data_IF_943278632252
#
_entry.id   IF_943278632252
#
_cell.length_a   1.000
_cell.length_b   1.000
_cell.length_c   1.000
_cell.angle_alpha   90.00
_cell.angle_beta   90.00
_cell.angle_gamma   90.00
#
_symmetry.space_group_name_H-M   'P 1'
#
loop_
_entity.id
_entity.type
_entity.pdbx_description
1 polymer ?
#
# COMPACT_ATOMS: atom_id res chain seq x y z
N UNK A 1 13.61 10.09 8.95
CA UNK A 1 12.60 9.14 7.51
C UNK A 1 13.41 8.18 6.21
N UNK A 2 14.65 8.81 5.95
CA UNK A 2 15.60 8.48 5.13
C UNK A 2 15.76 6.94 5.43
N UNK A 3 15.76 6.73 6.43
CA UNK A 3 16.02 4.79 7.27
C UNK A 3 14.95 4.16 6.83
N UNK A 4 13.70 4.82 7.44
CA UNK A 4 13.07 4.17 7.07
C UNK A 4 12.71 3.90 5.73
N UNK A 5 12.97 4.14 4.95
CA UNK A 5 12.67 4.38 3.41
C UNK A 5 13.60 3.30 2.42
N UNK A 6 14.42 3.21 3.17
CA UNK A 6 15.79 1.93 2.90
C UNK A 6 15.66 1.27 3.48
N UNK A 7 14.51 0.88 4.56
CA UNK A 7 14.56 -0.63 4.51
C UNK A 7 13.24 -1.16 4.39
N UNK A 8 13.41 -2.46 3.74
CA UNK A 8 12.10 -3.24 3.26
C UNK A 8 11.24 -3.49 4.27
N UNK A 9 9.91 -3.62 3.71
CA UNK A 9 8.69 -4.07 4.65
C UNK A 9 8.71 -5.23 5.40
N UNK A 10 9.55 -6.49 4.71
CA UNK A 10 9.73 -7.08 5.65
C UNK A 10 10.41 -7.58 6.37
N UNK A 11 11.44 -6.65 6.43
CA UNK A 11 12.34 -6.16 7.70
C UNK A 11 11.49 -5.56 9.02
N UNK A 12 10.62 -4.53 8.99
CA UNK A 12 9.97 -4.43 9.88
C UNK A 12 8.68 -5.77 10.10
N UNK A 13 8.49 -6.36 9.72
CA UNK A 13 7.31 -7.78 9.68
C UNK A 13 8.27 -8.23 10.57
N UNK A 14 9.70 -8.72 10.33
CA UNK A 14 10.43 -9.48 11.42
C UNK A 14 10.98 -8.63 12.83
N UNK A 15 10.93 -7.55 12.48
CA UNK A 15 11.00 -6.73 13.88
C UNK A 15 9.58 -7.16 14.80
N UNK A 16 8.55 -6.43 13.88
CA UNK A 16 7.34 -6.89 14.62
C UNK A 16 7.00 -8.30 15.64
N UNK A 17 7.40 -9.36 14.14
CA UNK A 17 7.09 -10.48 15.37
C UNK A 17 8.40 -10.84 16.32
N UNK A 18 9.25 -10.47 16.41
CA UNK A 18 10.50 -10.33 17.29
C UNK A 18 9.87 -9.48 18.95
N UNK A 19 9.49 -8.51 18.68
CA UNK A 19 9.17 -7.49 19.74
C UNK A 19 8.03 -8.15 20.07
N UNK A 20 6.59 -8.27 19.22
CA UNK A 20 5.20 -8.63 19.95
C UNK A 20 4.66 -10.04 19.52
N UNK A 21 5.25 -11.09 18.97
CA UNK A 21 4.56 -12.25 18.85
C UNK A 21 5.69 -13.59 19.50
N UNK A 22 6.93 -13.00 19.25
CA UNK A 22 8.62 -13.86 19.55
C UNK A 22 8.56 -14.58 20.99
N UNK A 23 7.30 -14.35 21.91
CA UNK A 23 7.85 -14.44 23.12
C UNK A 23 8.60 -14.04 24.28
N UNK A 24 9.84 -13.36 23.93
CA UNK A 24 11.01 -13.49 24.31
C UNK A 24 10.86 -11.66 25.29
N UNK A 25 9.83 -11.03 24.50
CA UNK A 25 9.61 -9.53 25.20
C UNK A 25 7.90 -9.61 25.14
N UNK A 26 6.91 -8.76 24.45
CA UNK A 26 5.42 -9.01 24.41
C UNK A 26 5.20 -9.95 23.67
N UNK A 27 3.99 -10.87 24.25
CA UNK A 27 3.45 -12.10 23.05
C UNK A 27 2.05 -11.35 23.66
N UNK A 28 1.76 -10.56 22.36
CA UNK A 28 0.62 -9.63 22.12
C UNK A 28 -0.49 -10.26 21.33
N UNK A 29 0.33 -10.63 20.33
CA UNK A 29 -0.06 -11.39 19.34
C UNK A 29 0.41 -12.13 19.17
N UNK A 30 -0.46 -13.07 17.79
CA UNK A 30 -0.11 -14.62 17.53
C UNK A 30 1.20 -14.52 16.29
N UNK A 31 2.28 -15.43 16.58
CA UNK A 31 3.15 -15.38 15.19
C UNK A 31 3.18 -15.97 14.22
N UNK A 32 2.13 -16.77 13.84
CA UNK A 32 1.27 -17.16 12.65
C UNK A 32 0.04 -17.53 12.93
N UNK A 33 -0.68 -17.71 11.29
CA UNK A 33 -1.76 -18.22 10.59
C UNK A 33 -2.78 -16.83 11.00
N UNK A 34 -3.98 -16.95 10.57
CA UNK A 34 -5.05 -16.42 10.23
C UNK A 34 -6.09 -16.41 11.18
N UNK A 35 -6.00 -17.38 11.99
CA UNK A 35 -7.09 -17.98 12.95
C UNK A 35 -6.46 -18.87 14.28
N UNK A 36 -7.38 -18.72 14.97
CA UNK A 36 -6.84 -19.55 16.81
C UNK A 36 -7.25 -20.46 16.55
N UNK A 37 -6.26 -22.01 17.25
CA UNK A 37 -6.90 -23.30 17.05
C UNK A 37 -8.37 -23.68 17.28
N UNK A 38 -8.79 -22.71 18.57
CA UNK A 38 -10.52 -22.72 18.97
C UNK A 38 -11.18 -22.14 18.18
N UNK A 39 -10.71 -21.81 16.78
CA UNK A 39 -11.52 -20.63 15.80
C UNK A 39 -13.45 -21.51 15.47
N UNK A 40 -13.14 -22.89 15.40
CA UNK A 40 -14.68 -23.51 15.06
C UNK A 40 -15.59 -23.29 16.30
N UNK A 41 -15.57 -23.34 17.72
CA UNK A 41 -16.15 -22.87 18.81
C UNK A 41 -16.30 -21.84 19.31
N UNK A 42 -15.92 -21.00 18.63
CA UNK A 42 -16.37 -19.30 18.20
C UNK A 42 -17.59 -18.71 18.28
N UNK A 43 -17.72 -17.55 18.48
CA UNK A 43 -19.17 -17.29 18.52
C UNK A 43 -18.78 -16.08 17.18
N UNK A 44 -19.72 -15.89 16.39
CA UNK A 44 -19.68 -14.92 14.97
C UNK A 44 -18.93 -13.84 15.52
N UNK A 45 -19.17 -13.10 16.51
CA UNK A 45 -18.30 -12.03 16.39
C UNK A 45 -16.80 -12.19 17.27
N UNK A 46 -16.71 -13.10 18.61
CA UNK A 46 -15.55 -13.54 18.99
C UNK A 46 -14.38 -14.05 17.04
N UNK A 47 -15.00 -14.91 16.12
CA UNK A 47 -14.38 -14.93 15.23
C UNK A 47 -14.02 -13.73 14.37
N UNK A 48 -14.71 -12.92 13.81
CA UNK A 48 -14.22 -11.42 13.72
C UNK A 48 -13.15 -10.97 14.24
N UNK A 49 -13.18 -10.91 15.58
CA UNK A 49 -12.34 -10.22 16.26
C UNK A 49 -11.05 -10.82 16.65
N UNK A 50 -11.23 -12.65 16.47
CA UNK A 50 -9.88 -13.05 16.21
C UNK A 50 -9.38 -12.88 14.91
N UNK A 51 -9.92 -13.14 13.85
CA UNK A 51 -9.38 -12.57 12.41
C UNK A 51 -8.43 -10.96 12.66
N UNK A 52 -9.16 -10.14 12.74
CA UNK A 52 -8.60 -8.95 12.84
C UNK A 52 -7.58 -8.59 13.82
N UNK A 53 -7.60 -9.64 14.68
CA UNK A 53 -6.56 -9.75 15.56
C UNK A 53 -4.99 -10.01 15.02
N UNK A 54 -5.51 -10.98 14.38
CA UNK A 54 -4.15 -11.53 13.71
C UNK A 54 -3.78 -11.23 12.42
N UNK A 55 -4.63 -10.10 11.76
CA UNK A 55 -4.07 -9.36 10.59
C UNK A 55 -3.11 -8.21 11.40
N UNK A 56 -3.63 -7.86 12.29
CA UNK A 56 -2.78 -6.61 12.96
C UNK A 56 -1.32 -6.40 12.62
N UNK A 57 -0.59 -7.62 12.96
CA UNK A 57 0.83 -7.10 12.68
C UNK A 57 1.25 -7.49 10.90
N UNK A 58 0.71 -8.54 10.26
CA UNK A 58 0.66 -8.22 8.93
C UNK A 58 0.39 -7.18 8.05
N UNK A 59 -1.03 -6.61 8.42
CA UNK A 59 -1.09 -4.90 8.03
C UNK A 59 -0.44 -3.92 8.39
N UNK A 60 -0.33 -3.66 9.16
CA UNK A 60 1.09 -2.95 10.20
C UNK A 60 2.02 -2.83 9.71
N UNK A 61 2.95 -3.78 9.05
CA UNK A 61 3.84 -4.32 8.60
C UNK A 61 4.06 -3.21 6.94
N UNK A 62 3.15 -3.51 6.63
CA UNK A 62 2.75 -3.49 5.07
C UNK A 62 2.50 -1.71 4.78
N UNK A 63 1.83 -1.53 5.90
CA UNK A 63 1.74 0.41 6.36
C UNK A 63 2.35 0.61 6.63
N UNK A 64 3.68 0.10 7.40
CA UNK A 64 4.97 1.20 8.05
C UNK A 64 5.64 0.99 6.44
N UNK A 65 5.75 -0.23 5.60
CA UNK A 65 6.91 0.21 4.54
C UNK A 65 6.45 1.18 3.47
N UNK A 66 4.86 1.01 3.17
CA UNK A 66 4.65 1.95 2.33
C UNK A 66 4.26 3.64 2.79
N UNK A 67 4.40 3.52 3.95
CA UNK A 67 4.16 4.93 4.79
C UNK A 67 4.89 6.04 4.45
N UNK A 68 6.51 5.26 4.42
CA UNK A 68 7.60 6.35 4.43
C UNK A 68 7.72 6.55 3.12
N UNK A 69 7.45 6.03 1.69
CA UNK A 69 7.48 6.17 0.56
C UNK A 69 6.00 7.68 0.24
N UNK A 70 5.00 7.51 1.16
CA UNK A 70 3.83 7.79 0.68
C UNK A 70 4.06 9.25 1.30
N UNK A 71 4.38 9.16 2.74
CA UNK A 71 4.96 11.18 2.88
C UNK A 71 6.35 11.45 2.37
N UNK A 72 7.83 10.95 1.47
CA UNK A 72 8.49 11.62 0.71
C UNK A 72 7.64 11.69 -0.96
N UNK A 73 6.64 11.36 -1.53
CA UNK A 73 5.64 11.45 -2.37
C UNK A 73 5.11 12.41 -1.96
N UNK A 74 4.44 12.92 -0.99
CA UNK A 74 3.68 13.85 -0.79
C UNK A 74 4.29 14.96 0.05
N UNK A 75 5.30 14.86 0.73
CA UNK A 75 6.17 16.55 0.85
C UNK A 75 6.35 16.79 -0.49
N UNK A 76 7.08 15.57 -1.55
CA UNK A 76 7.90 16.51 -3.11
C UNK A 76 6.49 16.71 -3.52
N UNK A 77 5.27 16.55 -3.76
CA UNK A 77 4.00 17.10 -4.28
C UNK A 77 3.95 18.47 -3.79
N UNK A 78 4.10 18.41 -2.27
CA UNK A 78 3.99 19.67 -1.42
C UNK A 78 4.73 21.16 -2.19
N UNK A 79 5.94 20.54 -1.86
CA UNK A 79 6.87 21.23 -2.41
C UNK A 79 7.16 22.07 -3.54
N UNK A 80 6.94 21.04 -4.28
CA UNK A 80 6.64 21.29 -6.32
C UNK A 80 5.55 22.38 -6.28
N UNK A 81 4.80 21.76 -6.07
CA UNK A 81 3.08 23.01 -6.12
C UNK A 81 3.36 24.44 -5.43
N UNK A 82 3.47 24.41 -4.09
CA UNK A 82 4.18 25.76 -3.56
C UNK A 82 4.61 26.68 -4.29
N UNK A 83 5.90 25.96 -5.51
CA UNK A 83 6.98 27.31 -5.66
C UNK A 83 6.03 27.32 -7.34
N UNK A 84 4.60 27.24 -7.65
CA UNK A 84 4.20 27.31 -8.66
C UNK A 84 3.62 28.83 -8.93
N UNK A 85 3.68 29.70 -10.11
CA UNK A 85 3.55 30.84 -10.57
C UNK A 85 1.92 31.07 -9.74
N UNK A 86 0.96 30.16 -9.96
CA UNK A 86 -0.36 30.89 -9.33
C UNK A 86 -0.15 30.57 -8.04
N UNK A 87 0.43 30.06 -7.37
CA UNK A 87 0.51 29.98 -5.72
C UNK A 87 1.12 31.99 -5.54
N UNK A 88 2.09 32.31 -6.28
CA UNK A 88 2.43 33.84 -6.22
C UNK A 88 1.26 34.84 -6.36
N UNK A 89 0.99 34.03 -7.67
CA UNK A 89 -0.51 35.24 -7.80
C UNK A 89 -1.40 35.26 -6.80
N UNK A 90 -1.84 34.18 -6.16
CA UNK A 90 -2.95 33.91 -5.27
C UNK A 90 -2.08 34.71 -3.65
N UNK A 91 -1.24 34.68 -3.26
CA UNK A 91 -0.32 35.70 -2.29
C UNK A 91 -0.66 36.86 -2.59
N UNK A 92 -0.43 37.19 -4.15
CA UNK A 92 -0.17 38.80 -4.65
C UNK A 92 -1.46 39.27 -4.49
N UNK A 93 -2.64 38.73 -4.58
CA UNK A 93 -4.16 38.91 -4.43
C UNK A 93 -4.65 39.24 -2.82
N UNK A 94 -3.98 38.65 -1.65
CA UNK A 94 -4.04 38.77 -0.32
C UNK A 94 -4.92 37.96 -0.05
N UNK A 95 -4.65 36.52 -0.66
CA UNK A 95 -5.18 35.25 0.31
C UNK A 95 -4.09 35.33 1.28
N UNK A 96 -5.07 34.60 2.82
CA UNK A 96 -4.04 34.10 3.75
C UNK A 96 -3.46 32.48 2.84
N UNK A 97 -2.59 31.88 4.19
CA UNK A 97 -1.70 31.12 3.76
C UNK A 97 -2.06 29.61 3.95
N UNK A 98 -3.44 29.69 4.95
CA UNK A 98 -4.55 28.47 4.71
C UNK A 98 -5.33 28.54 3.29
N UNK A 99 -5.42 29.49 3.24
CA UNK A 99 -6.67 29.52 1.69
C UNK A 99 -5.79 29.22 0.50
N UNK A 100 -4.49 29.81 0.26
CA UNK A 100 -3.53 28.96 -0.39
C UNK A 100 -3.11 28.00 -0.50
N UNK A 101 -2.89 27.33 1.00
CA UNK A 101 -2.16 25.87 1.33
C UNK A 101 -3.84 25.34 1.35
N UNK A 102 -4.91 25.23 1.33
CA UNK A 102 -5.82 23.93 1.35
C UNK A 102 -6.60 24.31 0.38
N UNK A 103 -7.02 25.38 -0.32
CA UNK A 103 -7.60 25.47 -1.53
C UNK A 103 -7.41 25.48 -2.78
N UNK A 104 -5.78 25.93 -2.88
CA UNK A 104 -4.70 25.37 -4.56
C UNK A 104 -3.89 24.92 -4.31
N UNK A 105 -3.48 24.34 -2.87
CA UNK A 105 -2.01 23.87 -3.34
C UNK A 105 -2.28 22.35 -2.71
N UNK A 106 -3.15 22.01 -1.68
CA UNK A 106 -3.20 20.41 -1.45
C UNK A 106 -4.04 19.88 -2.26
N UNK A 107 -5.19 20.36 -2.94
CA UNK A 107 -6.01 19.86 -4.29
C UNK A 107 -5.42 19.58 -5.32
N UNK A 108 -4.38 20.46 -5.54
CA UNK A 108 -3.24 20.10 -6.77
C UNK A 108 -2.30 19.37 -6.50
N UNK A 109 -1.42 19.06 -5.63
CA UNK A 109 -0.23 18.14 -4.48
C UNK A 109 -0.95 16.84 -4.58
N UNK A 110 -2.15 16.32 -3.77
CA UNK A 110 -2.74 15.49 -3.87
C UNK A 110 -2.98 14.54 -4.94
N UNK A 111 -3.21 15.31 -6.49
CA UNK A 111 -3.29 14.56 -7.55
C UNK A 111 -2.19 13.99 -7.93
N UNK A 112 -1.17 14.33 -7.54
CA UNK A 112 0.24 13.25 -7.68
C UNK A 112 0.31 12.17 -6.53
N UNK A 113 -0.65 12.46 -5.58
CA UNK A 113 -0.45 11.15 -4.38
C UNK A 113 -1.65 9.89 -4.52
N UNK A 114 -2.80 10.37 -5.20
CA UNK A 114 -4.03 9.89 -5.13
C UNK A 114 -3.54 8.72 -7.11
N UNK A 115 -3.37 9.23 -7.65
CA UNK A 115 -2.03 8.93 -9.00
C UNK A 115 -1.17 7.65 -8.65
N UNK A 116 -0.44 7.51 -7.14
CA UNK A 116 0.91 6.71 -6.78
C UNK A 116 -0.27 5.33 -6.66
N UNK A 117 -1.87 5.46 -5.99
CA UNK A 117 -2.02 4.62 -5.21
C UNK A 117 -2.61 3.01 -6.27
N UNK A 118 -2.84 3.12 -7.40
CA UNK A 118 -3.33 1.91 -8.57
C UNK A 118 -1.64 1.50 -8.16
N UNK A 119 -0.44 1.58 -8.32
CA UNK A 119 0.60 1.59 -8.52
C UNK A 119 1.45 0.90 -7.16
N UNK A 120 0.81 1.69 -6.04
CA UNK A 120 1.34 1.30 -4.59
C UNK A 120 0.55 -0.08 -4.27
N UNK A 121 -0.98 -0.39 -4.49
CA UNK A 121 -2.06 -1.30 -4.46
C UNK A 121 -1.16 -2.96 -5.70
N UNK A 122 -0.70 -2.82 -6.54
CA UNK A 122 0.48 -3.12 -7.48
C UNK A 122 1.59 -4.02 -6.74
N UNK A 123 2.33 -2.62 -6.39
CA UNK A 123 3.44 -3.43 -5.20
C UNK A 123 2.91 -4.27 -4.09
N UNK A 124 2.00 -3.58 -3.27
CA UNK A 124 1.35 -4.67 -2.01
C UNK A 124 1.38 -5.88 -2.58
N UNK A 125 0.15 -6.37 -3.53
CA UNK A 125 0.14 -7.46 -4.18
C UNK A 125 1.37 -8.35 -4.53
N UNK A 126 1.83 -7.82 -5.06
CA UNK A 126 3.20 -8.35 -5.71
C UNK A 126 4.57 -8.52 -4.92
N UNK A 127 4.90 -7.27 -4.38
CA UNK A 127 6.10 -7.22 -4.08
C UNK A 127 6.19 -7.56 -1.68
N UNK A 128 5.43 -7.11 -1.78
CA UNK A 128 4.60 -7.13 -0.15
C UNK A 128 4.20 -8.66 0.22
N UNK A 129 3.46 -9.61 -0.55
CA UNK A 129 2.79 -10.22 -0.27
C UNK A 129 3.83 -11.77 0.49
N UNK A 130 4.71 -12.12 -0.88
CA UNK A 130 5.42 -13.34 -0.55
C UNK A 130 5.99 -13.16 0.58
N UNK A 131 6.96 -12.54 0.74
CA UNK A 131 8.14 -12.38 2.18
C UNK A 131 6.88 -12.14 3.47
N UNK A 132 5.92 -11.17 3.52
CA UNK A 132 5.11 -11.25 4.44
C UNK A 132 4.10 -12.61 4.82
N UNK A 133 3.74 -13.29 3.87
CA UNK A 133 3.34 -14.09 4.06
C UNK A 133 3.86 -15.35 4.46
N UNK A 134 4.98 -15.33 3.91
CA UNK A 134 5.94 -16.48 4.54
C UNK A 134 6.47 -16.31 6.13
N UNK A 135 6.97 -14.76 6.43
CA UNK A 135 6.94 -14.66 7.64
C UNK A 135 5.81 -14.50 8.62
N UNK A 136 4.32 -14.30 8.35
CA UNK A 136 3.05 -14.66 9.04
C UNK A 136 2.76 -15.70 8.79
N UNK A 137 3.20 -16.99 8.28
CA UNK A 137 2.36 -18.36 7.92
C UNK A 137 1.38 -17.88 7.19
N UNK A 138 1.10 -16.95 6.46
CA UNK A 138 -0.64 -16.85 5.31
C UNK A 138 -0.13 -17.73 4.38
N UNK A 139 -1.47 -18.11 4.23
CA UNK A 139 -1.65 -19.11 2.90
C UNK A 139 -2.05 -18.05 1.72
N UNK A 140 -1.54 -17.37 1.06
CA UNK A 140 -1.68 -16.46 0.05
C UNK A 140 -1.20 -16.46 -1.16
N UNK A 141 -1.67 -15.81 -2.23
CA UNK A 141 -1.16 -15.87 -3.66
C UNK A 141 -0.12 -15.50 -3.80
N UNK A 142 0.94 -14.95 -3.13
CA UNK A 142 2.37 -15.10 -3.64
C UNK A 142 3.20 -16.62 -2.93
N UNK A 143 3.08 -16.53 -1.52
CA UNK A 143 3.35 -17.78 -1.55
C UNK A 143 2.97 -18.87 -2.30
N UNK A 144 1.35 -19.11 -2.34
CA UNK A 144 1.51 -20.37 -3.46
C UNK A 144 1.90 -20.19 -4.69
N UNK A 145 2.18 -18.68 -5.23
CA UNK A 145 3.21 -19.06 -6.45
C UNK A 145 4.40 -19.18 -6.65
N UNK A 146 4.85 -19.08 -5.33
CA UNK A 146 6.27 -19.83 -5.42
C UNK A 146 6.31 -20.87 -4.87
N UNK A 147 5.87 -21.72 -4.11
CA UNK A 147 5.48 -23.02 -3.99
C UNK A 147 5.29 -23.39 -5.59
N UNK A 148 4.57 -23.23 -6.38
CA UNK A 148 3.71 -23.80 -7.48
C UNK A 148 5.41 -23.87 -8.51
N UNK A 149 6.27 -22.51 -8.78
CA UNK A 149 7.29 -22.17 -9.30
C UNK A 149 8.31 -23.44 -8.86
N UNK A 150 8.77 -23.77 -7.73
CA UNK A 150 9.65 -24.58 -7.45
C UNK A 150 9.39 -25.98 -7.48
N UNK A 151 8.04 -26.16 -7.52
CA UNK A 151 7.43 -27.43 -7.88
C UNK A 151 7.17 -27.88 -9.11
N UNK A 152 7.53 -26.51 -9.93
CA UNK A 152 7.46 -26.67 -11.60
C UNK A 152 5.84 -27.29 -11.54
N UNK A 153 4.87 -26.73 -11.10
CA UNK A 153 3.75 -26.90 -11.44
C UNK A 153 3.23 -25.76 -12.31
N UNK A 154 3.48 -26.04 -13.61
CA UNK A 154 3.00 -24.81 -14.42
C UNK A 154 2.24 -24.37 -14.93
N UNK A 155 0.74 -25.06 -14.94
CA UNK A 155 -0.75 -24.88 -14.46
C UNK A 155 -0.78 -23.78 -13.70
N UNK A 156 -0.36 -23.93 -12.23
CA UNK A 156 -0.47 -23.08 -11.03
C UNK A 156 0.13 -22.12 -11.75
N UNK A 157 0.94 -21.97 -11.92
CA UNK A 157 2.42 -20.62 -12.48
C UNK A 157 1.57 -19.98 -13.29
N UNK A 158 1.78 -20.77 -14.76
CA UNK A 158 1.20 -19.78 -15.68
C UNK A 158 -0.73 -19.03 -15.04
N UNK A 159 -1.39 -19.56 -14.05
CA UNK A 159 -2.71 -19.51 -13.72
C UNK A 159 -2.42 -18.13 -12.50
N UNK A 160 -1.93 -18.31 -11.77
CA UNK A 160 -1.67 -17.04 -10.76
C UNK A 160 -0.83 -15.49 -11.69
N UNK A 161 0.22 -16.00 -12.72
CA UNK A 161 0.79 -14.96 -13.35
C UNK A 161 -0.56 -14.33 -14.32
N UNK A 162 -1.66 -15.29 -14.87
CA UNK A 162 -2.15 -14.30 -15.41
C UNK A 162 -3.45 -13.60 -14.57
N UNK A 163 -3.62 -14.74 -13.23
CA UNK A 163 -4.51 -13.54 -13.30
C UNK A 163 -4.32 -12.48 -11.93
N UNK A 164 -2.48 -12.05 -11.85
CA UNK A 164 -2.22 -10.92 -11.40
C UNK A 164 -2.00 -10.50 -12.28
N UNK A 165 -1.66 -10.68 -14.01
CA UNK A 165 -1.34 -9.68 -14.54
C UNK A 165 -2.87 -8.87 -14.56
N UNK A 166 -4.14 -9.60 -14.99
CA UNK A 166 -5.12 -9.20 -15.05
C UNK A 166 -6.14 -8.48 -14.05
N UNK A 167 -5.71 -8.61 -12.91
CA UNK A 167 -5.76 -7.66 -11.64
C UNK A 167 -5.02 -6.23 -11.92
N UNK A 168 -3.71 -6.34 -11.75
CA UNK A 168 -2.73 -5.56 -12.28
C UNK A 168 -3.40 -5.04 -13.32
N UNK A 169 -3.63 -5.25 -14.22
CA UNK A 169 -4.63 -4.19 -15.49
C UNK A 169 -5.68 -3.64 -14.83
N UNK A 170 -6.46 -4.25 -14.40
CA UNK A 170 -8.07 -3.77 -13.57
C UNK A 170 -7.75 -2.56 -13.20
N UNK A 171 -6.91 -2.73 -11.99
CA UNK A 171 -6.29 -1.58 -10.94
C UNK A 171 -5.71 -0.63 -11.20
N UNK A 172 -4.95 -0.42 -13.02
CA UNK A 172 -4.02 0.41 -13.51
C UNK A 172 -5.36 1.15 -14.12
N UNK A 173 -6.65 0.52 -14.80
CA UNK A 173 -7.46 1.21 -15.47
C UNK A 173 -8.32 1.80 -14.54
N UNK A 174 -8.84 1.32 -13.22
CA UNK A 174 -9.95 1.85 -12.56
C UNK A 174 -8.91 3.35 -11.99
N UNK A 175 -7.20 3.08 -12.10
CA UNK A 175 -6.50 3.99 -11.83
C UNK A 175 -6.53 5.42 -12.45
N UNK A 176 -6.28 5.06 -13.95
CA UNK A 176 -6.36 5.81 -15.44
C UNK A 176 -8.10 6.51 -15.40
N UNK A 177 -9.24 5.77 -15.00
CA UNK A 177 -9.89 5.99 -15.15
C UNK A 177 -10.33 7.56 -13.86
N UNK A 178 -10.15 7.32 -12.39
CA UNK A 178 -10.02 7.70 -11.54
C UNK A 178 -9.19 9.08 -11.64
N UNK A 179 -8.21 9.19 -12.51
CA UNK A 179 -7.51 10.07 -12.87
C UNK A 179 -8.16 11.48 -13.68
N UNK A 180 -8.65 10.64 -14.81
CA UNK A 180 -9.72 11.13 -15.77
C UNK A 180 -10.92 12.07 -15.11
N UNK A 181 -11.40 11.08 -14.29
CA UNK A 181 -12.75 11.83 -13.45
C UNK A 181 -12.03 13.00 -12.24
N UNK A 182 -10.92 13.13 -11.75
CA UNK A 182 -10.73 14.20 -11.18
C UNK A 182 -10.01 14.77 -11.79
N UNK A 183 -8.77 15.03 -12.86
CA UNK A 183 -8.24 15.97 -13.49
C UNK A 183 -8.98 15.93 -14.92
N UNK A 184 -9.98 16.50 -15.57
CA UNK A 184 -10.36 16.18 -16.82
C UNK A 184 -9.49 17.07 -18.10
N UNK A 185 -8.93 17.54 -17.57
CA UNK A 185 -7.35 18.79 -18.66
C UNK A 185 -6.40 17.71 -18.74
N UNK A 186 -6.17 16.58 -18.34
CA UNK A 186 -5.47 15.83 -19.31
C UNK A 186 -5.44 14.93 -20.12
N UNK A 187 -5.76 15.92 -21.69
CA UNK A 187 -6.20 15.35 -22.71
C UNK A 187 -4.72 14.99 -23.39
N UNK A 188 -5.18 13.78 -23.58
CA UNK A 188 -4.20 12.55 -24.00
C UNK A 188 -3.37 13.25 -25.60
N UNK A 189 -4.34 13.97 -25.93
CA UNK A 189 -4.01 14.35 -27.32
C UNK A 189 -2.64 15.25 -27.08
N UNK A 190 -2.62 15.63 -25.96
CA UNK A 190 -1.00 16.51 -26.07
C UNK A 190 0.47 15.69 -26.32
N UNK A 191 0.35 14.07 -25.60
CA UNK A 191 1.17 13.40 -26.08
C UNK A 191 2.19 12.70 -27.08
N UNK A 192 1.23 12.92 -28.34
CA UNK A 192 1.79 12.68 -29.67
C UNK A 192 1.60 13.70 -30.81
N UNK A 193 2.64 15.16 -30.45
CA UNK A 193 3.47 15.80 -30.86
C UNK A 193 4.37 16.23 -30.74
#
# INVERSE_FOLDING_TARGET
MIIGYATPAFLFAILLIVVFAGGSYLSWFPAQGLLSENFDSLSTWAKVKDYLWHLVLPVSSLVIGGFATLTILTKNSFLNEISRQYVVTARAKGLTEHRVLYGHVFRNAMLLVIAGIPQALIEVFFAGSLLIETIFGLDGLGRMSYEAAVSRDYPIVFGTLFLFTLFGLLIKLIGDLCYTLVDPRIDFSARSA
#
